data_IF_773403415233
#
_entry.id   IF_773403415233
#
_cell.length_a   1.000
_cell.length_b   1.000
_cell.length_c   1.000
_cell.angle_alpha   90.00
_cell.angle_beta   90.00
_cell.angle_gamma   90.00
#
_symmetry.space_group_name_H-M   'P 1'
#
loop_
_entity.id
_entity.type
_entity.pdbx_description
1 polymer ?
#
# COMPACT_ATOMS: atom_id res chain seq x y z
N UNK A 1 11.20 17.34 42.22
CA UNK A 1 10.40 17.03 41.07
C UNK A 1 11.57 16.80 40.07
N UNK A 2 11.77 15.51 39.24
CA UNK A 2 12.36 15.51 38.41
C UNK A 2 12.21 15.67 36.78
N UNK A 3 12.10 16.01 36.23
CA UNK A 3 11.66 16.10 35.19
C UNK A 3 11.39 14.84 33.87
N UNK A 4 9.76 14.79 33.69
CA UNK A 4 8.82 14.06 33.23
C UNK A 4 9.54 13.61 31.53
N UNK A 5 10.42 12.48 31.70
CA UNK A 5 10.38 12.25 30.28
C UNK A 5 9.73 11.45 29.04
N UNK A 6 8.66 12.24 28.60
CA UNK A 6 8.10 12.19 27.85
C UNK A 6 8.60 10.58 27.17
N UNK A 7 8.62 9.42 27.15
CA UNK A 7 9.02 8.41 26.29
C UNK A 7 8.95 8.75 25.41
N UNK A 8 10.44 8.37 24.81
CA UNK A 8 10.80 8.69 22.84
C UNK A 8 9.28 8.46 22.50
N UNK A 9 8.71 9.44 21.81
CA UNK A 9 7.71 9.17 20.52
C UNK A 9 8.28 8.55 19.44
N UNK A 10 8.25 7.28 19.42
CA UNK A 10 8.76 6.49 18.18
C UNK A 10 8.31 6.73 16.88
N UNK A 11 8.51 8.05 16.05
CA UNK A 11 8.21 8.11 14.74
C UNK A 11 7.72 7.16 13.98
N UNK A 12 6.89 7.20 13.21
CA UNK A 12 6.51 5.88 12.41
C UNK A 12 6.49 6.26 11.34
N UNK A 13 6.81 6.25 9.71
CA UNK A 13 7.19 6.99 8.59
C UNK A 13 6.16 5.44 7.96
N UNK A 14 5.17 6.04 7.40
CA UNK A 14 4.36 5.09 6.19
C UNK A 14 4.02 5.56 4.74
N UNK A 15 4.11 5.11 3.94
CA UNK A 15 4.01 5.11 2.24
C UNK A 15 2.85 4.96 1.52
N UNK A 16 2.43 5.43 0.66
CA UNK A 16 1.36 5.03 -0.03
C UNK A 16 2.00 4.51 -2.00
N UNK A 17 1.85 3.56 -2.10
CA UNK A 17 2.35 2.70 -3.38
C UNK A 17 0.91 2.49 -4.58
N UNK A 18 0.94 3.69 -5.94
CA UNK A 18 0.01 3.35 -6.56
C UNK A 18 0.13 2.30 -7.26
N UNK A 19 -1.29 1.64 -7.93
CA UNK A 19 -1.17 0.68 -8.29
C UNK A 19 -1.23 0.46 -9.89
N UNK A 20 -0.49 1.76 -10.14
CA UNK A 20 -0.30 1.70 -12.16
C UNK A 20 0.45 1.17 -12.65
N UNK A 21 2.03 0.13 -11.99
CA UNK A 21 2.70 -0.54 -12.52
C UNK A 21 2.27 -1.65 -12.56
N UNK A 22 2.50 -2.65 -13.52
CA UNK A 22 2.64 -4.30 -13.82
C UNK A 22 3.02 -4.35 -12.75
N UNK A 23 3.17 -5.93 -11.91
CA UNK A 23 3.82 -6.61 -11.49
C UNK A 23 5.56 -6.80 -11.76
N UNK A 24 5.65 -7.40 -12.75
CA UNK A 24 6.80 -7.14 -13.36
C UNK A 24 7.48 -5.99 -13.90
N UNK A 25 7.03 -5.09 -14.36
CA UNK A 25 7.73 -4.21 -14.87
C UNK A 25 7.59 -3.08 -13.55
N UNK A 26 7.91 -3.27 -12.12
CA UNK A 26 8.57 -2.19 -11.14
C UNK A 26 7.94 -2.74 -9.91
N UNK A 27 6.49 -2.93 -10.48
CA UNK A 27 5.47 -3.07 -8.84
C UNK A 27 6.22 -3.21 -8.02
N UNK A 28 6.34 -4.92 -7.85
CA UNK A 28 6.70 -6.05 -6.78
C UNK A 28 8.13 -5.18 -6.78
N UNK A 29 9.00 -4.18 -7.05
CA UNK A 29 10.30 -3.69 -6.61
C UNK A 29 9.82 -2.57 -6.00
N UNK A 30 9.24 -1.87 -5.92
CA UNK A 30 8.44 -0.63 -5.88
C UNK A 30 8.22 -0.49 -3.94
N UNK A 31 7.42 -2.17 -4.02
CA UNK A 31 6.73 -2.51 -2.84
C UNK A 31 7.80 -2.90 -1.49
N UNK A 32 8.89 -4.41 -2.41
CA UNK A 32 10.15 -4.78 -1.78
C UNK A 32 11.03 -3.48 -1.23
N UNK A 33 10.99 -2.22 -2.04
CA UNK A 33 12.13 -1.28 -1.75
C UNK A 33 11.15 -0.64 -0.37
N UNK A 34 9.66 -0.67 -0.18
CA UNK A 34 9.43 0.33 0.98
C UNK A 34 9.77 -0.95 1.94
N UNK A 35 9.23 -2.37 2.18
CA UNK A 35 10.19 -2.71 3.41
C UNK A 35 10.96 -2.75 3.58
N UNK A 36 12.27 -2.60 2.73
CA UNK A 36 13.70 -2.34 2.95
C UNK A 36 14.35 -0.95 3.61
N UNK A 37 13.34 -0.09 3.18
CA UNK A 37 13.42 1.79 3.60
C UNK A 37 12.99 1.20 5.03
N UNK A 38 12.52 0.33 5.23
CA UNK A 38 11.84 0.39 7.12
C UNK A 38 10.55 1.26 7.14
N UNK A 39 9.47 1.17 6.12
CA UNK A 39 8.53 1.95 5.98
C UNK A 39 7.25 0.78 7.15
N UNK A 40 6.56 1.69 8.15
CA UNK A 40 5.98 0.88 9.15
C UNK A 40 4.89 0.23 8.25
N UNK A 41 4.05 1.09 7.65
CA UNK A 41 2.84 0.59 6.54
C UNK A 41 3.01 1.25 5.20
N UNK A 42 2.61 0.35 4.55
CA UNK A 42 2.62 1.20 3.07
C UNK A 42 0.73 0.35 2.70
N UNK A 43 0.51 1.47 1.83
CA UNK A 43 -0.78 1.60 1.19
C UNK A 43 -1.15 1.69 0.01
N UNK A 44 -2.40 1.10 -0.73
CA UNK A 44 -2.71 1.43 -1.82
C UNK A 44 -4.25 1.89 -1.82
N UNK A 45 -4.27 2.32 -3.15
CA UNK A 45 -5.61 3.30 -2.87
C UNK A 45 -7.06 2.02 -3.82
N UNK A 46 -8.05 1.71 -3.32
CA UNK A 46 -9.16 1.07 -4.05
C UNK A 46 -9.82 1.89 -4.87
N UNK A 47 -9.39 2.94 -5.77
CA UNK A 47 -10.31 3.39 -6.27
C UNK A 47 -10.54 2.43 -7.75
N UNK A 48 -11.26 2.82 -8.57
CA UNK A 48 -11.79 1.72 -9.77
C UNK A 48 -10.49 2.62 -10.81
N UNK A 49 -10.05 4.01 -10.82
CA UNK A 49 -9.34 4.68 -11.68
C UNK A 49 -8.68 5.76 -10.91
N UNK A 50 -7.73 6.52 -11.18
CA UNK A 50 -7.13 7.60 -11.07
C UNK A 50 -7.03 8.40 -12.35
N UNK A 51 -7.41 9.65 -12.18
CA UNK A 51 -7.89 10.41 -14.12
C UNK A 51 -6.24 10.72 -14.44
N UNK A 52 -4.82 10.95 -13.90
CA UNK A 52 -3.63 11.10 -14.61
C UNK A 52 -3.54 9.45 -14.96
N UNK A 53 -4.01 8.39 -14.70
CA UNK A 53 -3.71 7.30 -15.18
C UNK A 53 -4.73 6.16 -15.73
N UNK A 54 -5.57 7.15 -16.66
CA UNK A 54 -6.75 6.59 -17.04
C UNK A 54 -6.84 5.79 -18.03
N UNK A 55 -5.58 6.15 -18.88
CA UNK A 55 -5.55 5.09 -20.18
C UNK A 55 -4.31 4.11 -19.79
N UNK A 56 -4.08 3.76 -18.40
CA UNK A 56 -2.59 3.30 -18.28
C UNK A 56 -3.63 1.93 -17.27
N UNK A 57 -2.74 0.63 -16.49
CA UNK A 57 -3.37 0.08 -15.98
C UNK A 57 -3.28 0.72 -14.87
N UNK A 58 -4.18 0.17 -14.40
CA UNK A 58 -4.86 0.53 -12.64
C UNK A 58 -5.19 -0.67 -11.89
N UNK A 59 -4.35 -1.43 -11.12
CA UNK A 59 -5.00 -2.80 -10.34
C UNK A 59 -5.76 -2.70 -9.29
N UNK A 60 -6.79 -3.64 -8.91
CA UNK A 60 -7.68 -3.97 -7.59
C UNK A 60 -6.71 -3.64 -6.74
N UNK A 61 -7.00 -3.20 -5.44
CA UNK A 61 -6.44 -2.86 -4.26
C UNK A 61 -5.84 -4.62 -3.76
N UNK A 62 -7.41 -5.49 -3.30
CA UNK A 62 -7.14 -6.68 -3.04
C UNK A 62 -6.47 -7.36 -3.57
N UNK A 63 -6.27 -7.74 -4.67
CA UNK A 63 -5.08 -8.36 -5.77
C UNK A 63 -3.72 -8.03 -5.87
N UNK A 64 -3.81 -6.69 -5.83
CA UNK A 64 -2.45 -6.12 -5.15
C UNK A 64 -2.02 -6.05 -4.29
N UNK A 65 -2.71 -6.09 -2.99
CA UNK A 65 -2.34 -5.95 -1.23
C UNK A 65 -1.89 -7.77 -0.84
N UNK A 66 -2.36 -8.92 -1.79
CA UNK A 66 -2.40 -10.14 -1.88
C UNK A 66 -0.53 -10.61 -2.48
N UNK A 67 -0.38 -9.79 -3.70
CA UNK A 67 0.52 -10.14 -3.93
C UNK A 67 1.67 -9.73 -2.96
N UNK A 68 1.81 -8.08 -2.55
CA UNK A 68 2.45 -8.01 -1.73
C UNK A 68 2.41 -8.82 -0.26
N UNK A 69 1.73 -9.29 0.06
CA UNK A 69 1.93 -9.90 1.42
C UNK A 69 2.29 -11.29 1.29
N UNK A 70 2.40 -11.81 -0.27
CA UNK A 70 3.20 -13.03 -0.96
C UNK A 70 4.93 -12.28 -1.32
N UNK A 71 4.58 -11.34 -1.32
CA UNK A 71 6.30 -10.82 -1.30
C UNK A 71 7.21 -9.98 -0.52
N UNK A 72 6.30 -9.74 0.76
CA UNK A 72 6.96 -9.49 2.02
C UNK A 72 6.83 -10.15 3.57
N UNK A 73 7.86 -9.83 4.24
CA UNK A 73 7.48 -10.39 5.54
C UNK A 73 6.78 -9.43 6.60
N UNK A 74 7.10 -8.32 6.96
CA UNK A 74 6.86 -6.94 8.00
C UNK A 74 6.29 -6.53 7.82
N UNK A 75 5.98 -5.44 6.54
CA UNK A 75 5.49 -4.33 5.84
C UNK A 75 3.86 -4.76 6.09
N UNK A 76 4.10 -3.94 7.21
CA UNK A 76 1.93 -4.14 7.40
C UNK A 76 1.34 -3.02 6.14
N UNK A 77 0.11 -4.01 5.57
CA UNK A 77 -0.77 -3.47 4.23
C UNK A 77 -2.38 -2.86 4.99
N UNK A 78 -2.20 -1.80 3.83
CA UNK A 78 -3.48 -1.85 3.77
C UNK A 78 -4.08 -0.69 3.07
N UNK A 79 -5.82 -0.21 2.44
CA UNK A 79 -5.85 0.80 1.45
C UNK A 79 -6.00 2.05 2.48
N UNK A 80 -5.51 2.71 1.70
CA UNK A 80 -5.88 4.20 2.10
C UNK A 80 -6.71 5.21 1.32
N UNK A 81 -7.93 5.11 2.19
CA UNK A 81 -9.41 5.00 1.36
C UNK A 81 -9.81 3.45 1.05
N UNK A 82 -10.82 2.51 1.49
CA UNK A 82 -11.58 1.64 0.82
C UNK A 82 -12.91 2.00 0.37
N UNK A 83 -12.95 1.50 -1.17
CA UNK A 83 -14.12 2.13 -2.03
C UNK A 83 -15.28 1.87 -0.69
N UNK A 84 -16.70 2.32 -1.17
CA UNK A 84 -18.08 1.64 -0.38
C UNK A 84 -18.77 1.26 -1.75
N UNK A 85 -17.96 1.20 -2.74
CA UNK A 85 -18.37 0.83 -4.27
C UNK A 85 -18.84 -1.00 -3.79
N UNK A 86 -20.05 -0.97 -4.51
CA UNK A 86 -20.21 -3.11 -4.31
C UNK A 86 -19.46 -3.60 -4.88
N UNK A 87 -18.89 -4.33 -4.34
CA UNK A 87 -17.86 -5.64 -4.93
C UNK A 87 -18.81 -6.44 -5.40
N UNK A 88 -19.12 -6.92 -6.67
CA UNK A 88 -18.96 -8.08 -7.31
C UNK A 88 -18.15 -9.69 -6.78
N UNK A 89 -19.20 -10.28 -5.74
CA UNK A 89 -18.42 -11.39 -5.69
C UNK A 89 -17.60 -12.43 -6.57
N UNK A 90 -17.75 -11.88 -7.79
CA UNK A 90 -17.11 -12.84 -9.07
C UNK A 90 -16.65 -11.83 -9.61
N UNK A 91 -15.37 -12.12 -9.23
CA UNK A 91 -13.91 -11.53 -10.22
C UNK A 91 -12.98 -11.72 -10.82
N UNK A 92 -13.71 -11.60 -12.60
CA UNK A 92 -13.29 -12.64 -13.26
C UNK A 92 -11.34 -12.40 -13.89
#
# INVERSE_FOLDING_TARGET
MGPLTLGRMSLRLSTVILPYRRWSEGGRSAWVRAEQLGFHTAYTYDHLSWRSFRDGPWFGAVATLTAVAAATERLRLGTLVTSVKPYSPIAS
#
